data_IF_346017454311
#
_entry.id   IF_346017454311
#
_cell.length_a   1.000
_cell.length_b   1.000
_cell.length_c   1.000
_cell.angle_alpha   90.00
_cell.angle_beta   90.00
_cell.angle_gamma   90.00
#
_symmetry.space_group_name_H-M   'P 1'
#
loop_
_entity.id
_entity.type
_entity.pdbx_description
1 polymer ?
#
# COMPACT_ATOMS: atom_id res chain seq x y z
N UNK A 1 -33.12 -28.96 43.56
CA UNK A 1 -34.58 -28.84 43.32
C UNK A 1 -33.92 -28.83 42.08
N UNK A 2 -34.53 -29.24 40.70
CA UNK A 2 -36.29 -29.10 40.81
C UNK A 2 -36.62 -27.99 39.68
N UNK A 3 -37.12 -27.32 38.87
CA UNK A 3 -37.90 -28.27 37.71
C UNK A 3 -38.00 -27.34 36.59
N UNK A 4 -37.83 -28.16 35.11
CA UNK A 4 -39.20 -28.04 33.79
C UNK A 4 -38.43 -26.32 33.62
N UNK A 5 -38.64 -25.52 31.92
CA UNK A 5 -39.10 -26.58 30.78
C UNK A 5 -40.18 -26.10 30.37
N UNK A 6 -39.98 -26.71 28.70
CA UNK A 6 -41.25 -26.51 28.02
C UNK A 6 -42.17 -24.90 27.29
N UNK A 7 -42.06 -24.74 26.16
CA UNK A 7 -42.06 -26.07 24.48
C UNK A 7 -42.97 -25.38 23.22
N UNK A 8 -41.93 -26.28 22.15
CA UNK A 8 -42.71 -26.30 21.16
C UNK A 8 -43.66 -25.06 20.00
N UNK A 9 -43.98 -25.34 18.61
CA UNK A 9 -44.10 -26.38 17.88
C UNK A 9 -43.62 -25.65 16.64
N UNK A 10 -43.26 -26.42 15.63
CA UNK A 10 -43.72 -27.81 14.77
C UNK A 10 -44.20 -27.26 13.56
N UNK A 11 -43.92 -28.18 12.24
CA UNK A 11 -43.56 -29.01 11.88
C UNK A 11 -43.34 -29.35 10.11
N UNK A 12 -42.42 -29.68 9.66
CA UNK A 12 -43.18 -30.12 8.66
C UNK A 12 -42.37 -31.61 7.70
N UNK A 13 -42.51 -33.03 7.62
CA UNK A 13 -41.27 -33.50 7.24
C UNK A 13 -42.09 -34.72 6.50
N UNK A 14 -41.32 -35.08 4.83
CA UNK A 14 -41.56 -36.07 4.68
C UNK A 14 -40.71 -36.86 3.36
N UNK A 15 -39.91 -37.75 3.32
CA UNK A 15 -39.71 -38.85 2.12
C UNK A 15 -38.25 -38.49 1.73
N UNK A 16 -37.41 -39.26 1.21
CA UNK A 16 -36.66 -40.79 1.08
C UNK A 16 -36.09 -41.22 1.26
N UNK A 17 -35.76 -42.56 1.26
CA UNK A 17 -34.88 -43.92 0.75
C UNK A 17 -34.57 -44.12 -0.48
N UNK A 18 -33.81 -44.74 -0.80
CA UNK A 18 -33.28 -46.16 -1.70
C UNK A 18 -32.65 -46.01 -2.67
N UNK A 19 -31.48 -47.08 -2.73
CA UNK A 19 -30.48 -47.91 -3.33
C UNK A 19 -29.11 -47.26 -4.06
N UNK A 20 -27.89 -47.55 -3.37
CA UNK A 20 -27.22 -48.84 -3.76
C UNK A 20 -26.48 -48.48 -5.26
N UNK A 21 -25.72 -49.28 -5.56
CA UNK A 21 -24.63 -48.91 -6.20
C UNK A 21 -24.55 -48.79 -7.86
N UNK A 22 -23.67 -48.37 -8.30
CA UNK A 22 -22.75 -48.73 -9.54
C UNK A 22 -21.82 -47.73 -10.06
N UNK A 23 -20.60 -48.39 -10.17
CA UNK A 23 -19.39 -48.02 -12.06
C UNK A 23 -18.67 -46.96 -11.93
N UNK A 24 -17.84 -47.19 -11.08
CA UNK A 24 -16.42 -47.05 -11.22
C UNK A 24 -15.85 -45.91 -12.17
N UNK A 25 -14.69 -45.15 -11.99
CA UNK A 25 -14.00 -43.88 -12.74
C UNK A 25 -13.12 -44.33 -14.16
N UNK A 26 -12.77 -43.85 -15.57
CA UNK A 26 -11.85 -42.61 -14.94
C UNK A 26 -11.77 -41.44 -15.81
N UNK A 27 -11.73 -40.42 -16.00
CA UNK A 27 -10.70 -39.39 -17.06
C UNK A 27 -9.49 -38.59 -15.97
N UNK A 28 -8.37 -38.51 -16.69
CA UNK A 28 -7.53 -37.17 -15.89
C UNK A 28 -7.57 -35.70 -16.59
N UNK A 29 -7.11 -34.35 -16.57
CA UNK A 29 -6.62 -33.65 -17.62
C UNK A 29 -8.42 -33.11 -18.14
N UNK A 30 -8.50 -31.73 -17.92
CA UNK A 30 -7.77 -30.49 -18.34
C UNK A 30 -7.61 -29.69 -17.99
N UNK A 31 -6.56 -28.83 -17.34
CA UNK A 31 -6.57 -27.34 -17.69
C UNK A 31 -7.29 -26.45 -18.60
N UNK A 32 -8.01 -25.33 -17.88
CA UNK A 32 -8.24 -24.29 -18.39
C UNK A 32 -7.90 -23.50 -17.75
N UNK A 33 -6.88 -22.65 -18.11
CA UNK A 33 -7.34 -21.03 -17.01
C UNK A 33 -7.99 -20.14 -18.17
N UNK A 34 -9.09 -19.39 -17.04
CA UNK A 34 -9.40 -17.84 -18.02
C UNK A 34 -9.82 -16.89 -16.84
N UNK A 35 -8.60 -16.20 -17.27
CA UNK A 35 -8.82 -14.79 -17.79
C UNK A 35 -9.35 -14.05 -16.94
N UNK A 36 -8.72 -13.29 -16.01
CA UNK A 36 -8.71 -11.62 -16.47
C UNK A 36 -9.42 -10.75 -17.32
N UNK A 37 -10.66 -10.73 -16.05
CA UNK A 37 -11.24 -9.43 -16.61
C UNK A 37 -10.72 -8.22 -15.99
N UNK A 38 -9.75 -8.07 -16.16
CA UNK A 38 -9.51 -6.52 -15.22
C UNK A 38 -10.25 -5.18 -16.04
N UNK A 39 -11.18 -4.78 -14.82
CA UNK A 39 -12.18 -3.71 -14.93
C UNK A 39 -11.03 -2.49 -14.61
N UNK A 40 -10.95 -1.88 -15.59
CA UNK A 40 -9.75 -0.89 -16.16
C UNK A 40 -10.79 0.19 -15.93
N UNK A 41 -11.78 0.42 -14.66
CA UNK A 41 -12.42 1.78 -14.97
C UNK A 41 -11.41 3.35 -15.29
N UNK A 42 -11.13 3.05 -16.71
CA UNK A 42 -10.84 5.19 -16.71
C UNK A 42 -11.78 5.77 -16.73
N UNK A 43 -11.83 6.11 -15.24
CA UNK A 43 -12.16 7.18 -14.85
C UNK A 43 -11.61 8.70 -15.10
N UNK A 44 -12.03 9.50 -16.21
CA UNK A 44 -10.89 10.95 -16.79
C UNK A 44 -10.67 11.33 -15.14
N UNK A 45 -9.28 11.21 -15.09
CA UNK A 45 -8.68 11.88 -13.86
C UNK A 45 -9.07 13.60 -14.14
N UNK A 46 -9.34 14.22 -13.45
CA UNK A 46 -9.62 15.65 -13.72
C UNK A 46 -8.32 16.64 -13.76
N UNK A 47 -7.58 16.15 -14.49
CA UNK A 47 -6.27 17.12 -14.59
C UNK A 47 -6.48 18.79 -14.33
N UNK A 48 -6.70 18.54 -13.17
CA UNK A 48 -6.56 20.67 -12.70
C UNK A 48 -5.29 20.83 -12.94
N UNK A 49 -4.95 21.87 -13.91
CA UNK A 49 -3.73 21.96 -14.06
C UNK A 49 -2.86 22.76 -12.26
N UNK A 50 -2.13 21.95 -11.73
CA UNK A 50 -1.40 22.47 -10.53
C UNK A 50 -0.55 23.87 -10.86
N UNK A 51 -0.94 24.84 -10.26
CA UNK A 51 0.30 26.04 -9.99
C UNK A 51 1.80 25.93 -10.39
N UNK A 52 2.21 26.83 -11.23
CA UNK A 52 3.35 26.49 -11.53
C UNK A 52 4.18 27.37 -10.69
N UNK A 53 4.14 27.08 -9.25
CA UNK A 53 5.16 27.06 -8.13
C UNK A 53 6.33 26.12 -8.89
N UNK A 54 7.68 27.30 -8.99
CA UNK A 54 9.24 26.29 -8.96
C UNK A 54 9.08 25.54 -8.38
N UNK A 55 9.05 23.92 -8.54
CA UNK A 55 9.11 23.05 -7.70
C UNK A 55 10.65 22.69 -7.55
N UNK A 56 11.20 22.52 -6.64
CA UNK A 56 12.99 22.65 -6.41
C UNK A 56 12.78 20.89 -6.92
N UNK A 57 13.47 20.69 -8.27
CA UNK A 57 13.59 19.64 -9.41
C UNK A 57 14.99 18.95 -8.49
N UNK A 58 14.02 17.23 -8.41
CA UNK A 58 14.88 16.22 -7.99
C UNK A 58 16.34 16.12 -8.15
N UNK A 59 17.13 15.75 -7.78
CA UNK A 59 18.44 14.90 -8.33
C UNK A 59 18.44 14.16 -9.51
N UNK A 60 19.69 14.97 -10.52
CA UNK A 60 20.01 13.29 -11.51
C UNK A 60 19.76 11.99 -11.26
N UNK A 61 18.83 11.58 -12.21
CA UNK A 61 18.99 9.93 -11.63
C UNK A 61 17.23 9.71 -10.76
N UNK A 62 16.76 10.90 -9.50
CA UNK A 62 15.62 10.20 -8.79
C UNK A 62 14.47 10.63 -9.67
N UNK A 63 13.40 9.92 -8.92
CA UNK A 63 12.13 9.83 -9.93
C UNK A 63 11.31 10.50 -8.66
N UNK A 64 10.90 12.10 -9.73
CA UNK A 64 9.61 12.60 -8.19
C UNK A 64 8.54 11.48 -8.20
N UNK A 65 8.34 11.37 -6.93
CA UNK A 65 6.74 10.87 -6.67
C UNK A 65 5.54 12.08 -6.63
N UNK A 66 4.48 11.85 -7.02
CA UNK A 66 3.21 12.34 -6.71
C UNK A 66 2.87 12.78 -5.27
N UNK A 67 2.99 13.89 -4.81
CA UNK A 67 2.21 14.29 -3.52
C UNK A 67 1.20 13.51 -3.15
N UNK A 68 1.25 12.70 -2.28
CA UNK A 68 0.13 12.56 -1.62
C UNK A 68 -0.46 13.07 -0.09
N UNK A 69 0.10 13.63 0.19
CA UNK A 69 -0.15 14.64 1.34
C UNK A 69 0.61 16.01 0.73
N UNK A 70 -0.41 17.27 1.60
CA UNK A 70 0.21 18.32 1.30
C UNK A 70 1.50 18.87 1.90
N UNK A 71 2.04 19.99 1.56
CA UNK A 71 3.15 20.49 2.24
C UNK A 71 3.26 20.52 3.92
N UNK A 72 4.18 19.61 4.69
CA UNK A 72 4.79 20.00 5.87
C UNK A 72 5.68 20.80 6.21
N UNK A 73 5.79 21.43 7.12
CA UNK A 73 6.79 22.60 7.47
C UNK A 73 7.56 23.12 6.05
N UNK A 74 8.64 23.08 5.51
CA UNK A 74 9.60 23.35 4.65
C UNK A 74 9.57 22.31 3.41
N UNK A 75 8.65 21.24 3.55
CA UNK A 75 8.73 20.62 2.38
C UNK A 75 7.42 20.15 1.60
N UNK A 76 7.34 20.15 0.44
CA UNK A 76 6.51 19.75 -0.40
C UNK A 76 6.06 18.36 -1.39
N UNK A 77 7.09 18.13 -1.33
CA UNK A 77 7.33 16.81 -2.18
C UNK A 77 8.98 16.02 -1.87
N UNK A 78 8.77 15.24 -2.54
CA UNK A 78 9.67 13.93 -2.15
C UNK A 78 9.65 12.92 -3.25
N UNK A 79 10.99 12.50 -3.70
CA UNK A 79 11.77 11.70 -4.57
C UNK A 79 12.66 10.13 -4.30
N UNK A 80 11.99 9.49 -5.34
CA UNK A 80 12.52 7.84 -5.04
C UNK A 80 14.02 7.95 -6.30
N UNK A 81 15.26 7.78 -4.81
CA UNK A 81 16.41 7.91 -5.65
C UNK A 81 16.57 6.52 -5.74
N UNK A 82 16.41 5.27 -5.67
CA UNK A 82 16.55 4.07 -6.22
C UNK A 82 15.52 3.50 -6.73
N UNK A 83 15.54 2.43 -7.86
CA UNK A 83 14.21 1.60 -8.48
C UNK A 83 13.54 1.02 -7.35
N UNK A 84 13.94 0.03 -6.20
CA UNK A 84 13.24 -0.59 -4.87
C UNK A 84 13.09 0.47 -4.50
N UNK A 85 12.67 1.82 -4.29
CA UNK A 85 12.62 3.27 -3.11
C UNK A 85 10.86 3.34 -4.00
N UNK A 86 9.45 2.75 -2.99
CA UNK A 86 8.51 3.04 -3.63
C UNK A 86 8.01 4.41 -3.89
N UNK A 87 7.34 5.15 -4.59
CA UNK A 87 6.89 6.46 -4.41
C UNK A 87 6.25 6.64 -2.71
N UNK A 88 5.42 6.03 -2.72
CA UNK A 88 4.83 5.96 -1.19
C UNK A 88 5.23 5.79 0.02
N UNK A 89 6.32 4.90 0.26
CA UNK A 89 7.52 5.15 1.20
C UNK A 89 8.13 6.24 1.39
N UNK A 90 8.47 7.03 -0.15
CA UNK A 90 9.00 8.75 -0.33
C UNK A 90 8.24 9.51 0.46
N UNK A 91 6.99 9.27 0.18
CA UNK A 91 5.99 10.26 1.19
C UNK A 91 6.28 10.19 2.61
N UNK A 92 5.85 8.72 3.38
CA UNK A 92 6.25 9.19 4.40
C UNK A 92 7.50 9.30 4.99
N UNK A 93 8.45 9.08 4.76
CA UNK A 93 9.89 10.01 4.73
C UNK A 93 9.99 11.01 4.63
N UNK A 94 9.29 11.73 3.78
CA UNK A 94 9.17 13.15 3.69
C UNK A 94 8.15 13.64 5.12
N UNK A 95 7.51 12.80 5.39
CA UNK A 95 5.83 13.50 6.64
C UNK A 95 6.88 12.91 7.68
N UNK A 96 7.56 12.01 7.83
CA UNK A 96 8.32 11.43 9.24
C UNK A 96 9.71 12.55 9.02
N UNK A 97 10.06 12.94 7.98
CA UNK A 97 10.99 13.85 8.52
C UNK A 97 10.76 15.21 8.44
N UNK A 98 9.63 15.72 7.73
CA UNK A 98 9.00 17.17 8.25
C UNK A 98 8.60 17.78 9.65
N UNK A 99 8.00 16.27 9.72
CA UNK A 99 7.62 16.44 11.94
C UNK A 99 8.26 16.02 12.44
N UNK A 100 9.98 15.46 12.73
CA UNK A 100 10.92 14.91 13.75
C UNK A 100 11.95 16.34 14.08
N UNK A 101 11.69 17.27 13.47
CA UNK A 101 12.57 18.68 13.69
C UNK A 101 12.67 19.91 12.53
N UNK A 102 13.62 20.96 13.39
CA UNK A 102 13.69 21.80 12.35
C UNK A 102 14.14 21.28 11.07
N UNK A 103 14.03 22.08 10.08
CA UNK A 103 14.37 22.03 8.52
C UNK A 103 15.74 22.13 8.28
N UNK A 104 16.29 21.25 7.53
CA UNK A 104 17.90 21.83 6.93
C UNK A 104 18.55 21.09 8.07
N UNK A 105 18.20 20.00 8.22
CA UNK A 105 18.62 19.59 9.66
C UNK A 105 19.50 17.71 9.64
N UNK A 106 20.52 16.92 9.50
CA UNK A 106 21.02 15.93 9.20
C UNK A 106 20.48 15.39 10.64
N UNK A 107 19.34 14.24 10.68
CA UNK A 107 18.75 13.40 11.51
C UNK A 107 18.77 11.97 11.46
N UNK A 108 18.56 11.06 11.98
CA UNK A 108 17.67 9.95 11.87
C UNK A 108 16.23 10.00 11.80
N UNK A 109 15.63 9.18 11.49
CA UNK A 109 13.99 9.25 11.59
C UNK A 109 13.78 8.12 11.53
N UNK A 110 12.15 7.61 12.04
CA UNK A 110 11.15 6.52 11.26
C UNK A 110 10.35 6.75 10.65
N UNK A 111 10.42 5.80 9.50
CA UNK A 111 9.40 5.98 8.76
C UNK A 111 8.33 4.95 8.29
N UNK A 112 7.20 5.12 8.46
CA UNK A 112 6.39 3.92 7.79
C UNK A 112 6.30 3.61 6.22
N UNK A 113 6.23 2.21 5.82
CA UNK A 113 6.24 1.48 4.54
C UNK A 113 4.90 1.02 4.66
N UNK A 114 3.74 1.26 3.83
CA UNK A 114 2.51 1.35 3.34
C UNK A 114 2.48 0.04 2.28
N UNK A 115 3.55 -0.12 1.66
CA UNK A 115 3.85 -1.63 0.86
C UNK A 115 4.21 -2.62 2.02
N UNK A 116 5.10 -2.14 2.68
CA UNK A 116 5.89 -3.98 3.53
C UNK A 116 5.07 -3.97 4.71
N UNK A 117 4.22 -2.80 4.94
CA UNK A 117 3.68 -2.56 6.25
C UNK A 117 4.92 -2.65 7.77
N UNK A 118 5.82 -1.70 7.52
CA UNK A 118 6.89 -1.85 8.21
C UNK A 118 7.72 -0.52 8.89
N UNK A 119 7.94 -0.19 10.31
CA UNK A 119 8.46 0.87 9.80
C UNK A 119 10.43 0.76 9.70
N UNK A 120 10.60 1.52 8.67
CA UNK A 120 12.02 1.59 8.89
C UNK A 120 12.75 3.07 9.30
N UNK A 121 13.98 2.23 9.93
CA UNK A 121 14.93 3.79 10.13
C UNK A 121 15.58 4.21 9.14
N UNK A 122 15.74 5.67 8.90
CA UNK A 122 16.40 6.26 7.77
C UNK A 122 16.95 7.98 8.28
N UNK A 123 18.29 7.84 7.63
CA UNK A 123 19.58 8.53 8.47
C UNK A 123 19.14 9.30 6.84
N UNK A 124 18.80 10.95 7.43
CA UNK A 124 18.94 11.87 6.53
C UNK A 124 20.03 12.83 6.80
N UNK A 125 20.85 13.27 5.86
CA UNK A 125 21.65 14.04 5.33
C UNK A 125 21.04 15.67 4.80
N UNK A 126 21.86 16.45 4.57
CA UNK A 126 21.54 17.52 3.94
C UNK A 126 22.83 18.31 3.31
N UNK A 127 22.41 18.28 2.04
CA UNK A 127 23.40 18.71 1.10
C UNK A 127 22.50 19.78 -0.29
N UNK A 128 22.17 20.81 0.16
CA UNK A 128 21.21 21.70 -0.62
C UNK A 128 20.24 20.75 -0.76
N UNK A 129 19.48 19.47 -0.59
CA UNK A 129 18.40 19.14 -0.56
C UNK A 129 18.92 18.10 0.52
N UNK A 130 17.29 17.32 1.11
CA UNK A 130 17.47 16.50 2.20
C UNK A 130 17.46 15.19 1.48
N UNK A 131 18.61 14.81 2.09
CA UNK A 131 18.66 13.15 1.19
C UNK A 131 18.54 12.01 2.44
N UNK A 132 17.43 11.27 2.31
CA UNK A 132 17.38 10.21 3.49
C UNK A 132 18.21 8.90 2.84
N UNK A 133 18.94 8.22 3.53
CA UNK A 133 18.76 6.54 3.16
C UNK A 133 19.02 5.78 4.37
N UNK A 134 18.44 4.29 3.94
CA UNK A 134 18.12 3.28 4.83
C UNK A 134 17.95 1.87 4.41
N UNK A 135 17.98 1.48 5.23
CA UNK A 135 17.25 -0.45 4.77
C UNK A 135 18.54 -1.00 3.43
N UNK A 136 17.90 -1.62 2.39
CA UNK A 136 18.88 -2.14 1.42
C UNK A 136 19.62 -1.18 0.46
N UNK A 137 19.82 0.28 1.15
CA UNK A 137 19.66 0.97 -0.26
C UNK A 137 18.76 1.45 -0.44
N UNK A 138 17.99 1.90 0.29
CA UNK A 138 16.58 2.73 -0.16
C UNK A 138 17.35 4.31 -0.08
N UNK A 139 16.79 5.31 -0.70
CA UNK A 139 17.43 6.74 -1.08
C UNK A 139 15.91 7.09 -1.34
N UNK A 140 15.79 8.36 -0.35
CA UNK A 140 14.64 8.95 -0.45
C UNK A 140 14.96 10.56 -0.71
N UNK A 141 14.40 11.61 -1.65
CA UNK A 141 15.08 13.21 -1.41
C UNK A 141 13.80 13.50 -0.83
N UNK A 142 13.78 14.72 -0.33
CA UNK A 142 13.01 15.76 0.22
C UNK A 142 13.13 16.99 0.04
N UNK A 143 12.18 17.73 -0.06
CA UNK A 143 12.16 19.28 -0.81
C UNK A 143 10.78 20.13 -0.68
#
# INVERSE_FOLDING_TARGET
MAIAALGALGWGVRSMLTGDAENVPPIATEASAEQAEQYSVSAPRRSTAAPTTTVARPPAGATPCPPVYGAVGAYASSAAGTTITSCPFAEEVRLAYAGSGAPGQPRRVDAWSPVTRQWYPMDCTVDGVVTCRGGNDAVVHVY
#
